data_IF_649581807858
#
_entry.id   IF_649581807858
#
_cell.length_a   1.000
_cell.length_b   1.000
_cell.length_c   1.000
_cell.angle_alpha   90.00
_cell.angle_beta   90.00
_cell.angle_gamma   90.00
#
_symmetry.space_group_name_H-M   'P 1'
#
loop_
_entity.id
_entity.type
_entity.pdbx_description
1 polymer ?
#
# COMPACT_ATOMS: atom_id res chain seq x y z
N UNK A 1 17.79 -12.16 3.05
CA UNK A 1 18.22 -11.19 3.60
C UNK A 1 17.32 -10.93 4.96
N UNK A 2 18.73 -9.99 5.87
CA UNK A 2 17.95 -9.97 7.19
C UNK A 2 17.07 -8.36 6.34
N UNK A 3 15.65 -8.58 7.01
CA UNK A 3 14.73 -7.01 6.69
C UNK A 3 15.68 -6.13 6.99
N UNK A 4 15.62 -4.95 6.70
CA UNK A 4 16.18 -3.83 7.57
C UNK A 4 15.26 -3.32 8.05
N UNK A 5 15.36 -2.96 9.26
CA UNK A 5 14.39 -2.20 10.68
C UNK A 5 14.23 -0.87 9.73
N UNK A 6 12.65 -0.67 9.86
CA UNK A 6 12.76 0.90 9.75
C UNK A 6 11.86 1.41 10.69
N UNK A 7 12.33 2.25 11.68
CA UNK A 7 12.38 2.65 12.86
C UNK A 7 11.37 4.00 12.64
N UNK A 8 11.76 4.77 11.46
CA UNK A 8 11.15 6.24 11.15
C UNK A 8 10.56 6.06 9.94
N UNK A 9 9.14 6.79 10.07
CA UNK A 9 8.74 6.99 8.39
C UNK A 9 9.87 7.61 7.20
N UNK A 10 10.23 8.51 7.84
CA UNK A 10 11.39 8.82 6.41
C UNK A 10 12.44 7.37 5.98
N UNK A 11 12.34 6.82 7.15
CA UNK A 11 13.51 5.34 7.18
C UNK A 11 12.45 4.62 5.84
N UNK A 12 11.19 4.81 5.92
CA UNK A 12 10.36 3.83 5.34
C UNK A 12 9.81 4.64 4.03
N UNK A 13 9.96 5.43 3.52
CA UNK A 13 9.61 6.42 2.28
C UNK A 13 11.12 6.32 1.40
N UNK A 14 12.24 6.47 1.86
CA UNK A 14 13.62 6.10 1.51
C UNK A 14 13.52 4.99 1.13
N UNK A 15 13.75 3.71 1.71
CA UNK A 15 13.50 2.24 1.55
C UNK A 15 12.55 1.74 0.37
N UNK A 16 11.33 2.48 0.38
CA UNK A 16 10.26 2.54 -0.88
C UNK A 16 10.35 3.08 -1.84
N UNK A 17 10.77 4.42 -1.85
CA UNK A 17 10.98 4.88 -3.18
C UNK A 17 12.58 4.42 -3.82
N UNK A 18 13.65 4.03 -2.74
CA UNK A 18 14.79 3.03 -3.86
C UNK A 18 14.48 1.88 -4.91
N UNK A 19 13.25 1.44 -3.80
CA UNK A 19 12.65 0.07 -4.22
C UNK A 19 12.07 0.44 -5.74
N UNK A 20 11.22 1.61 -6.01
CA UNK A 20 10.29 1.92 -7.09
C UNK A 20 11.60 2.45 -8.25
N UNK A 21 12.54 2.85 -7.67
CA UNK A 21 13.49 3.43 -8.68
C UNK A 21 14.48 1.81 -9.45
N UNK A 22 14.67 1.28 -8.70
CA UNK A 22 15.04 0.30 -8.80
C UNK A 22 14.12 -1.01 -10.02
N UNK A 23 12.56 -0.60 -10.21
CA UNK A 23 11.89 -0.78 -11.05
C UNK A 23 11.63 0.21 -11.70
N UNK A 24 12.43 0.88 -11.88
CA UNK A 24 12.00 2.08 -12.57
C UNK A 24 10.47 2.98 -13.01
N UNK A 25 9.91 3.03 -11.58
CA UNK A 25 8.51 3.18 -11.03
C UNK A 25 8.72 4.97 -10.82
N UNK A 26 7.63 5.87 -11.37
CA UNK A 26 7.70 7.14 -10.74
C UNK A 26 6.90 7.43 -9.22
N UNK A 27 7.52 8.25 -8.58
CA UNK A 27 6.67 8.75 -7.01
C UNK A 27 6.50 10.02 -6.94
N UNK A 28 5.42 10.07 -6.68
CA UNK A 28 4.60 10.99 -5.91
C UNK A 28 4.77 11.02 -4.38
N UNK A 29 5.22 11.56 -4.24
CA UNK A 29 5.52 11.74 -2.29
C UNK A 29 4.48 12.89 -1.76
N UNK A 30 3.48 12.89 -1.10
CA UNK A 30 3.10 13.72 -0.32
C UNK A 30 2.85 13.26 1.09
N UNK A 31 3.78 14.05 1.68
CA UNK A 31 4.43 14.08 3.30
C UNK A 31 3.51 15.00 4.02
N UNK A 32 2.73 14.47 5.12
CA UNK A 32 1.88 15.33 6.70
C UNK A 32 3.03 15.75 7.41
N UNK A 33 4.27 15.57 6.80
CA UNK A 33 5.49 16.04 8.15
C UNK A 33 5.61 17.37 8.57
N UNK A 34 4.65 17.77 9.24
CA UNK A 34 5.25 19.13 10.38
C UNK A 34 3.98 19.96 10.15
N UNK A 35 2.44 19.07 10.94
CA UNK A 35 1.70 19.65 11.67
C UNK A 35 2.60 20.58 12.69
N UNK A 36 3.48 20.37 13.20
CA UNK A 36 4.20 21.35 14.52
C UNK A 36 3.75 22.40 14.77
N UNK A 37 2.59 22.84 13.62
CA UNK A 37 2.54 24.21 14.54
C UNK A 37 1.36 24.10 15.35
N UNK A 38 1.51 24.59 16.66
CA UNK A 38 0.27 24.62 17.76
C UNK A 38 -0.65 25.21 17.19
N UNK A 39 -1.05 24.18 16.39
CA UNK A 39 -2.97 24.74 16.21
C UNK A 39 -3.72 24.41 16.85
N UNK A 40 -3.75 25.48 18.23
CA UNK A 40 -5.28 25.75 19.07
C UNK A 40 -6.33 25.86 17.81
N UNK A 41 -7.20 24.90 17.62
CA UNK A 41 -8.29 25.49 16.97
C UNK A 41 -8.44 25.15 15.91
N UNK A 42 -9.14 23.94 15.48
CA UNK A 42 -10.75 24.18 14.93
C UNK A 42 -11.48 22.60 15.30
N UNK A 43 -12.24 23.59 16.12
CA UNK A 43 -13.73 22.25 15.84
C UNK A 43 -14.26 22.04 14.92
N UNK A 44 -14.78 21.12 14.45
CA UNK A 44 -15.70 20.23 13.68
C UNK A 44 -16.51 19.52 14.14
N UNK A 45 -17.19 20.26 14.63
CA UNK A 45 -18.73 19.50 15.24
C UNK A 45 -19.51 19.02 14.05
N UNK A 46 -19.74 17.38 14.41
CA UNK A 46 -20.79 16.69 13.72
C UNK A 46 -21.29 16.84 12.21
N UNK A 47 -21.17 15.48 11.89
CA UNK A 47 -22.12 15.10 11.29
C UNK A 47 -21.46 13.18 11.26
N UNK A 48 -22.56 12.36 10.90
CA UNK A 48 -22.80 10.67 11.57
C UNK A 48 -22.28 10.32 9.64
N UNK A 49 -20.90 10.06 9.35
CA UNK A 49 -20.58 9.39 8.41
C UNK A 49 -18.99 9.46 8.46
N UNK A 50 -18.41 8.45 8.79
CA UNK A 50 -16.69 8.97 9.41
C UNK A 50 -16.35 7.92 7.96
N UNK A 51 -16.12 8.96 7.20
CA UNK A 51 -15.28 7.85 6.24
C UNK A 51 -14.21 7.14 6.42
N UNK A 52 -14.05 6.29 6.04
CA UNK A 52 -12.66 5.21 6.42
C UNK A 52 -11.42 5.32 6.37
N UNK A 53 -11.23 6.59 5.64
CA UNK A 53 -10.18 7.78 4.95
C UNK A 53 -9.57 8.33 6.09
N UNK A 54 -10.55 8.85 7.53
CA UNK A 54 -10.24 9.93 8.13
C UNK A 54 -9.24 9.29 9.62
N UNK A 55 -8.31 8.07 9.09
CA UNK A 55 -7.14 7.65 10.20
C UNK A 55 -5.86 8.42 9.18
N UNK A 56 -5.10 9.07 10.64
CA UNK A 56 -4.58 9.64 10.06
C UNK A 56 -2.61 9.17 9.73
N UNK A 57 -2.56 9.62 8.43
CA UNK A 57 -1.02 8.92 7.88
C UNK A 57 -0.23 10.01 8.17
N UNK A 58 0.77 9.73 7.88
CA UNK A 58 2.16 10.54 8.27
C UNK A 58 2.58 10.64 6.94
N UNK A 59 2.53 9.81 5.84
CA UNK A 59 3.01 9.79 4.47
C UNK A 59 2.06 9.61 3.50
N UNK A 60 1.81 9.75 2.46
CA UNK A 60 1.23 8.70 1.08
C UNK A 60 2.51 8.99 0.18
N UNK A 61 2.31 7.81 -0.45
CA UNK A 61 3.67 7.50 -2.09
C UNK A 61 2.32 6.86 -2.67
N UNK A 62 2.31 7.55 -3.97
CA UNK A 62 1.85 7.33 -5.37
C UNK A 62 2.80 6.95 -6.43
N UNK A 63 2.88 5.75 -7.08
CA UNK A 63 3.46 5.07 -7.67
C UNK A 63 2.78 5.13 -9.21
N UNK A 64 3.50 5.87 -10.03
CA UNK A 64 2.71 6.04 -11.48
C UNK A 64 3.07 4.50 -12.40
N UNK A 65 2.05 4.15 -13.07
CA UNK A 65 2.42 3.29 -13.87
C UNK A 65 1.40 2.05 -13.94
N UNK A 66 1.40 0.92 -15.00
CA UNK A 66 0.50 0.00 -14.23
C UNK A 66 1.32 -1.36 -13.39
N UNK A 67 1.09 -1.46 -12.35
CA UNK A 67 -0.08 -1.45 -11.84
C UNK A 67 -0.11 -0.22 -10.87
N UNK A 68 -1.19 0.34 -11.14
CA UNK A 68 -1.41 1.70 -9.99
C UNK A 68 -1.00 0.96 -8.34
N UNK A 69 -0.21 2.07 -7.61
CA UNK A 69 0.06 1.41 -6.56
C UNK A 69 -0.03 2.81 -5.49
N UNK A 70 -0.74 2.45 -4.55
CA UNK A 70 -0.76 3.25 -3.28
C UNK A 70 -0.74 3.17 -2.17
N UNK A 71 0.65 3.85 -1.23
CA UNK A 71 1.06 2.86 -0.07
C UNK A 71 0.52 4.37 1.48
N UNK A 72 0.32 4.23 1.87
CA UNK A 72 -0.71 4.55 3.49
C UNK A 72 0.40 4.85 4.60
N UNK A 73 1.67 5.01 4.97
CA UNK A 73 1.99 5.04 6.18
C UNK A 73 1.61 5.29 7.51
N UNK A 74 1.28 4.58 8.58
CA UNK A 74 0.85 5.69 9.89
C UNK A 74 2.05 5.11 10.90
N UNK A 75 1.70 5.85 12.07
CA UNK A 75 2.76 6.27 13.11
C UNK A 75 2.80 4.91 13.86
N UNK A 76 1.81 4.04 13.62
CA UNK A 76 2.96 2.41 14.41
C UNK A 76 3.01 1.69 13.79
N UNK A 77 3.93 1.60 12.85
CA UNK A 77 4.86 0.36 12.09
C UNK A 77 3.72 -0.52 11.32
N UNK A 78 2.32 0.33 10.90
CA UNK A 78 1.63 -0.12 10.29
C UNK A 78 1.40 0.52 9.04
N UNK A 79 1.24 -0.55 7.93
CA UNK A 79 1.23 0.27 6.27
C UNK A 79 -0.12 -0.18 4.99
N UNK A 80 -1.08 1.07 4.67
CA UNK A 80 -1.96 0.38 3.73
C UNK A 80 -1.12 0.59 2.71
N UNK A 81 -1.44 -0.75 1.35
CA UNK A 81 -0.85 -0.55 0.42
C UNK A 81 -2.04 -0.70 -0.47
N UNK A 82 -2.48 0.22 -1.57
CA UNK A 82 -3.26 -0.23 -2.00
C UNK A 82 -3.02 -0.83 -3.91
N UNK A 83 -3.60 -1.94 -4.43
CA UNK A 83 -2.67 -1.88 -5.43
C UNK A 83 -3.97 -2.15 -6.85
N UNK A 84 -4.13 -1.38 -7.40
CA UNK A 84 -5.21 -1.12 -8.36
C UNK A 84 -6.62 -1.36 -7.68
N UNK A 85 -6.96 -0.57 -6.62
CA UNK A 85 -8.00 -0.65 -5.49
C UNK A 85 -7.96 -1.51 -5.13
N UNK A 86 -7.37 -2.72 -4.70
CA UNK A 86 -7.05 -3.84 -4.13
C UNK A 86 -6.05 -3.07 -2.49
N UNK A 87 -7.33 -2.80 -0.98
CA UNK A 87 -6.03 -2.39 0.04
C UNK A 87 -5.17 -3.59 0.65
N UNK A 88 -4.62 -4.03 0.72
CA UNK A 88 -3.76 -4.82 1.52
C UNK A 88 -2.92 -3.83 3.17
N UNK A 89 -3.03 -4.79 4.60
CA UNK A 89 -2.72 -4.67 5.64
C UNK A 89 -1.16 -4.95 5.52
N UNK A 90 -0.29 -4.02 5.34
CA UNK A 90 1.36 -4.83 5.42
C UNK A 90 1.97 -3.90 6.64
N UNK A 91 3.03 -5.18 7.26
CA UNK A 91 4.02 -4.03 8.37
C UNK A 91 5.05 -3.29 7.48
N UNK A 92 5.37 -2.13 7.93
CA UNK A 92 6.45 -1.31 7.76
C UNK A 92 7.52 -2.26 7.26
N UNK A 93 7.83 -3.03 7.74
CA UNK A 93 9.73 -3.55 7.48
C UNK A 93 9.24 -4.42 6.54
N UNK A 94 7.95 -4.72 5.79
CA UNK A 94 7.72 -5.89 4.90
C UNK A 94 7.10 -5.40 3.29
N UNK A 95 6.74 -4.36 3.81
CA UNK A 95 6.53 -2.98 2.97
C UNK A 95 7.34 -3.41 1.40
N UNK A 96 8.88 -2.98 1.35
CA UNK A 96 9.55 -2.80 0.33
C UNK A 96 9.65 -3.97 -0.68
N UNK A 97 9.92 -5.56 0.65
CA UNK A 97 9.62 -6.91 -0.45
C UNK A 97 8.34 -7.23 -1.03
N UNK A 98 7.63 -6.65 -0.66
CA UNK A 98 5.54 -6.88 -0.60
C UNK A 98 6.12 -6.21 -2.54
N UNK A 99 6.19 -4.66 -2.53
CA UNK A 99 5.90 -4.08 -3.41
C UNK A 99 7.19 -4.36 -4.74
N UNK A 100 8.42 -5.15 -4.17
CA UNK A 100 8.71 -5.87 -5.44
C UNK A 100 8.20 -7.23 -5.55
N UNK A 101 7.16 -7.80 -4.59
CA UNK A 101 7.11 -8.50 -5.17
C UNK A 101 5.43 -8.73 -6.27
N UNK A 102 5.26 -7.26 -6.02
CA UNK A 102 4.13 -7.00 -6.95
C UNK A 102 4.50 -6.76 -8.18
N UNK A 103 5.62 -6.06 -8.51
CA UNK A 103 6.23 -5.13 -9.60
C UNK A 103 7.20 -6.77 -10.25
N UNK A 104 7.52 -7.53 -9.82
CA UNK A 104 8.43 -8.98 -10.16
C UNK A 104 7.52 -9.90 -11.00
N UNK A 105 5.86 -9.58 -10.66
CA UNK A 105 5.11 -10.74 -11.05
C UNK A 105 4.82 -11.46 -10.28
N UNK A 106 5.14 -11.27 -8.94
CA UNK A 106 4.57 -12.51 -7.65
C UNK A 106 3.39 -12.24 -7.51
N UNK A 107 2.20 -11.33 -7.54
CA UNK A 107 1.20 -10.94 -7.87
C UNK A 107 0.36 -11.95 -8.68
N UNK A 108 -0.68 -12.43 -8.43
CA UNK A 108 -1.49 -12.96 -9.45
C UNK A 108 -3.07 -13.05 -8.83
N UNK A 109 -4.44 -12.97 -9.87
CA UNK A 109 -5.44 -12.91 -9.32
C UNK A 109 -5.98 -14.67 -9.54
N UNK A 110 -6.17 -14.96 -8.26
CA UNK A 110 -7.15 -16.09 -8.66
C UNK A 110 -8.72 -15.89 -8.37
N UNK A 111 -9.37 -16.95 -9.80
CA UNK A 111 -10.73 -16.88 -9.89
C UNK A 111 -11.57 -17.36 -9.82
N UNK A 112 -12.27 -17.94 -9.00
CA UNK A 112 -13.58 -19.43 -8.60
C UNK A 112 -14.73 -18.61 -9.52
N UNK A 113 -14.81 -19.65 -10.02
CA UNK A 113 -16.80 -19.47 -10.84
C UNK A 113 -17.82 -20.21 -9.83
N UNK A 114 -17.40 -20.70 -8.78
CA UNK A 114 -18.64 -20.80 -7.96
C UNK A 114 -18.19 -21.32 -6.39
N UNK A 115 -18.50 -20.58 -5.69
CA UNK A 115 -19.16 -19.27 -5.66
C UNK A 115 -18.33 -18.38 -6.31
N UNK A 116 -18.66 -17.65 -7.09
CA UNK A 116 -18.10 -16.54 -7.90
C UNK A 116 -17.02 -15.04 -6.89
N UNK A 117 -15.82 -15.60 -6.82
CA UNK A 117 -15.07 -14.41 -6.18
C UNK A 117 -13.45 -14.56 -6.74
N UNK A 118 -13.25 -13.92 -6.63
CA UNK A 118 -12.15 -13.05 -7.01
C UNK A 118 -11.14 -12.56 -5.77
N UNK A 119 -9.45 -13.25 -5.60
CA UNK A 119 -8.74 -12.90 -5.04
C UNK A 119 -7.40 -12.63 -5.92
N UNK A 120 -6.99 -11.05 -4.99
CA UNK A 120 -5.54 -11.14 -5.22
C UNK A 120 -4.81 -11.60 -4.45
N UNK A 121 -3.68 -11.99 -4.40
CA UNK A 121 -2.67 -13.01 -3.88
C UNK A 121 -1.52 -12.41 -4.41
N UNK A 122 -0.65 -11.86 -3.39
CA UNK A 122 0.98 -11.54 -3.50
C UNK A 122 1.51 -12.39 -2.44
N UNK A 123 2.66 -12.98 -3.14
CA UNK A 123 3.64 -13.92 -2.33
C UNK A 123 5.02 -13.48 -2.25
N UNK A 124 5.26 -12.71 -0.51
CA UNK A 124 6.14 -12.02 -0.38
C UNK A 124 7.39 -13.01 0.03
N UNK A 125 8.61 -13.30 -0.72
CA UNK A 125 9.44 -14.05 -0.13
C UNK A 125 9.77 -14.27 1.60
N UNK A 126 9.17 -15.19 2.43
CA UNK A 126 9.22 -15.39 3.73
C UNK A 126 8.25 -14.64 4.12
N UNK A 127 7.47 -14.25 3.81
CA UNK A 127 6.47 -13.97 4.46
C UNK A 127 4.93 -14.60 4.52
N UNK A 128 3.69 -15.11 4.91
CA UNK A 128 3.02 -15.65 4.33
C UNK A 128 2.01 -14.82 3.21
N UNK A 129 1.42 -15.59 2.61
CA UNK A 129 0.71 -14.91 1.13
C UNK A 129 -0.06 -13.91 1.56
N UNK A 130 -0.15 -12.56 1.64
CA UNK A 130 -0.80 -11.46 1.40
C UNK A 130 -2.20 -12.09 0.43
N UNK A 131 -3.46 -11.98 0.74
CA UNK A 131 -4.97 -12.60 0.04
C UNK A 131 -5.98 -11.27 0.45
N UNK A 132 -6.04 -10.69 -0.98
CA UNK A 132 -7.22 -10.17 -0.53
C UNK A 132 -8.23 -10.22 -1.78
N UNK A 133 -9.33 -9.80 -1.09
CA UNK A 133 -11.06 -9.31 -2.43
C UNK A 133 -10.59 -8.99 -3.38
N UNK A 134 -10.87 -8.88 -4.67
CA UNK A 134 -10.97 -7.80 -5.70
C UNK A 134 -12.23 -7.31 -5.99
N UNK A 135 -12.85 -6.33 -5.80
CA UNK A 135 -14.43 -5.51 -5.91
C UNK A 135 -14.44 -5.34 -7.63
N UNK A 136 -13.57 -5.17 -8.38
CA UNK A 136 -13.52 -4.31 -9.38
C UNK A 136 -12.12 -5.02 -10.12
N UNK A 137 -12.30 -5.72 -11.52
CA UNK A 137 -11.45 -5.94 -12.11
C UNK A 137 -11.11 -4.93 -13.61
N UNK A 138 -9.77 -4.76 -12.90
CA UNK A 138 -9.45 -3.71 -13.74
C UNK A 138 -8.08 -4.27 -14.91
N UNK A 139 -7.46 -3.30 -15.90
CA UNK A 139 -6.92 -4.31 -17.09
C UNK A 139 -5.83 -5.28 -16.76
N UNK A 140 -5.09 -4.74 -15.30
CA UNK A 140 -4.12 -5.40 -14.99
C UNK A 140 -4.26 -6.46 -14.03
N UNK A 141 -5.29 -6.67 -13.09
CA UNK A 141 -5.56 -7.76 -12.71
C UNK A 141 -6.37 -8.29 -13.90
N UNK A 142 -7.03 -8.42 -14.80
CA UNK A 142 -6.87 -9.45 -15.58
C UNK A 142 -5.67 -10.00 -16.57
N UNK A 143 -4.86 -9.17 -16.82
CA UNK A 143 -3.39 -9.56 -17.28
C UNK A 143 -2.95 -10.69 -16.48
N UNK A 144 -3.21 -10.27 -14.60
CA UNK A 144 -2.55 -11.50 -13.90
C UNK A 144 -3.11 -12.58 -13.29
N UNK A 145 -4.64 -12.49 -13.78
CA UNK A 145 -5.56 -13.29 -13.77
C UNK A 145 -4.66 -14.99 -13.96
N UNK A 146 -4.94 -16.49 -13.04
CA UNK A 146 -4.91 -17.77 -13.72
C UNK A 146 -6.00 -18.36 -13.11
#
# INVERSE_FOLDING_TARGET
MPRSVLPTTQAAVAAVTATAERHGRSVTASHDIGADQTFAGLLATGSDDADPSAVPHEALLEFGGTPAVTVRLFTHDEARVTVEGVGFDVRREVLPDFLDAVWSGLAHVRVRTFPPAQTLKVAVPGEPTYREHVDLMTPWLWKVSR
#
